data_IF_288082339687
#
_entry.id   IF_288082339687
#
_cell.length_a   1.000
_cell.length_b   1.000
_cell.length_c   1.000
_cell.angle_alpha   90.00
_cell.angle_beta   90.00
_cell.angle_gamma   90.00
#
_symmetry.space_group_name_H-M   'P 1'
#
loop_
_entity.id
_entity.type
_entity.pdbx_description
1 polymer ?
#
# COMPACT_ATOMS: atom_id res chain seq x y z
N UNK A 1 -6.84 -0.75 16.91
CA UNK A 1 -8.21 -0.65 16.33
C UNK A 1 -8.44 -1.09 14.82
N UNK A 2 -9.25 -1.88 14.62
CA UNK A 2 -9.10 -2.42 13.27
C UNK A 2 -9.76 -1.72 11.82
N UNK A 3 -9.84 -1.59 10.91
CA UNK A 3 -10.60 -1.07 9.66
C UNK A 3 -12.05 -1.38 10.09
N UNK A 4 -12.53 -2.69 10.33
CA UNK A 4 -13.80 -3.22 10.51
C UNK A 4 -14.46 -2.83 11.65
N UNK A 5 -14.03 -2.67 12.62
CA UNK A 5 -14.34 -1.98 13.92
C UNK A 5 -14.71 -0.59 13.59
N UNK A 6 -13.82 0.01 12.93
CA UNK A 6 -14.24 1.48 12.55
C UNK A 6 -15.17 1.91 11.22
N UNK A 7 -16.39 0.83 10.74
CA UNK A 7 -16.74 0.58 10.23
C UNK A 7 -16.67 0.76 8.83
N UNK A 8 -15.41 1.19 8.39
CA UNK A 8 -14.63 1.33 6.77
C UNK A 8 -14.83 0.01 6.14
N UNK A 9 -15.46 0.24 5.13
CA UNK A 9 -15.72 -0.97 4.14
C UNK A 9 -14.47 -1.58 3.15
N UNK A 10 -14.04 -2.95 3.84
CA UNK A 10 -13.00 -3.55 3.17
C UNK A 10 -13.62 -4.59 1.80
N UNK A 11 -12.81 -4.74 0.72
CA UNK A 11 -12.87 -5.62 -0.12
C UNK A 11 -12.98 -6.71 -0.03
N UNK A 12 -13.21 -7.87 0.08
CA UNK A 12 -12.77 -9.04 0.40
C UNK A 12 -11.27 -9.44 -0.64
N UNK A 13 -10.61 -9.97 0.61
CA UNK A 13 -9.29 -10.56 -0.03
C UNK A 13 -9.76 -11.58 -1.35
N UNK A 14 -8.62 -11.56 -1.98
CA UNK A 14 -8.25 -12.37 -2.71
C UNK A 14 -7.49 -13.67 -2.68
N UNK A 15 -7.67 -14.53 -3.45
CA UNK A 15 -6.73 -15.74 -3.56
C UNK A 15 -5.48 -15.22 -3.74
N UNK A 16 -4.28 -16.31 -3.20
CA UNK A 16 -2.90 -15.96 -3.23
C UNK A 16 -2.51 -15.79 -4.39
N UNK A 17 -3.14 -17.32 -5.19
CA UNK A 17 -2.93 -17.73 -6.64
C UNK A 17 -3.45 -16.69 -8.08
N UNK A 18 -4.47 -15.71 -7.51
CA UNK A 18 -4.90 -15.06 -7.62
C UNK A 18 -4.27 -13.50 -7.90
N UNK A 19 -3.64 -13.32 -6.92
CA UNK A 19 -2.71 -12.22 -6.76
C UNK A 19 -1.69 -12.39 -7.83
N UNK A 20 -0.83 -13.35 -7.47
CA UNK A 20 0.26 -13.94 -8.20
C UNK A 20 0.00 -13.59 -9.95
N UNK A 21 -0.83 -14.19 -10.39
CA UNK A 21 -1.51 -14.04 -11.59
C UNK A 21 -1.52 -12.82 -11.93
N UNK A 22 -2.56 -12.02 -11.54
CA UNK A 22 -2.35 -10.62 -11.35
C UNK A 22 -1.47 -9.87 -11.65
N UNK A 23 -0.48 -10.23 -10.88
CA UNK A 23 0.48 -9.61 -10.71
C UNK A 23 2.10 -9.65 -11.81
N UNK A 24 2.04 -11.28 -12.42
CA UNK A 24 2.79 -11.83 -13.65
C UNK A 24 1.83 -10.75 -14.57
N UNK A 25 0.67 -10.61 -14.99
CA UNK A 25 0.54 -10.08 -16.27
C UNK A 25 0.88 -8.44 -16.19
N UNK A 26 0.86 -8.11 -14.86
CA UNK A 26 1.69 -6.55 -14.61
C UNK A 26 3.17 -6.93 -15.17
N UNK A 27 3.80 -7.75 -15.29
CA UNK A 27 5.24 -7.67 -15.26
C UNK A 27 5.52 -7.07 -13.59
N UNK A 28 5.00 -7.41 -12.17
CA UNK A 28 5.27 -6.75 -11.39
C UNK A 28 5.84 -7.65 -10.31
N UNK A 29 6.36 -7.61 -9.92
CA UNK A 29 7.17 -7.90 -8.30
C UNK A 29 6.59 -7.99 -7.27
N UNK A 30 5.98 -8.94 -6.63
CA UNK A 30 5.31 -8.92 -5.27
C UNK A 30 5.97 -9.98 -4.16
N UNK A 31 6.31 -8.76 -2.61
CA UNK A 31 6.91 -10.45 -1.89
C UNK A 31 5.38 -10.43 -1.23
N UNK A 32 6.06 -11.59 -0.59
CA UNK A 32 4.99 -12.51 0.41
C UNK A 32 3.83 -11.67 1.53
N UNK A 33 4.59 -10.40 2.36
CA UNK A 33 3.82 -9.81 2.97
C UNK A 33 2.72 -8.77 2.43
N UNK A 34 3.30 -8.39 0.95
CA UNK A 34 2.42 -7.54 0.02
C UNK A 34 0.99 -8.69 -1.02
N UNK A 35 1.44 -10.16 -1.06
CA UNK A 35 0.55 -11.21 -1.22
C UNK A 35 -0.52 -11.04 -0.31
N UNK A 36 0.19 -11.15 1.34
CA UNK A 36 -0.44 -11.20 2.46
C UNK A 36 -1.34 -10.25 2.50
N UNK A 37 -1.32 -8.84 2.79
CA UNK A 37 -1.78 -7.86 2.89
C UNK A 37 -3.17 -8.36 1.95
N UNK A 38 -3.06 -8.13 0.29
CA UNK A 38 -4.37 -8.37 -0.41
C UNK A 38 -5.17 -9.71 -0.25
N UNK A 39 -4.35 -10.76 0.75
CA UNK A 39 -5.49 -12.18 0.73
C UNK A 39 -6.07 -12.05 1.78
N UNK A 40 -5.59 -10.70 3.35
CA UNK A 40 -6.74 -10.47 4.30
C UNK A 40 -7.60 -9.30 3.44
N UNK A 41 -7.61 -8.26 2.92
CA UNK A 41 -8.07 -7.19 2.74
C UNK A 41 -7.84 -7.16 0.97
N UNK A 42 -8.63 -7.02 0.22
CA UNK A 42 -8.41 -6.33 -1.12
C UNK A 42 -8.31 -4.94 -1.22
N UNK A 43 -8.06 -4.53 0.06
CA UNK A 43 -8.09 -3.06 -0.38
C UNK A 43 -9.54 -2.02 0.56
N UNK A 44 -9.52 -0.89 -0.07
CA UNK A 44 -10.73 -0.28 0.07
C UNK A 44 -11.35 0.07 -0.95
N UNK A 45 -12.96 -0.16 -1.25
CA UNK A 45 -13.66 0.64 -2.25
C UNK A 45 -12.78 2.31 -2.57
N UNK A 46 -12.88 2.47 -4.09
CA UNK A 46 -12.21 3.47 -4.39
C UNK A 46 -13.09 4.45 -3.93
N UNK A 47 -12.22 5.70 -3.11
CA UNK A 47 -12.49 7.06 -2.48
C UNK A 47 -13.38 6.71 -1.10
N UNK A 48 -12.91 5.66 -0.33
CA UNK A 48 -13.30 5.59 0.93
C UNK A 48 -11.76 5.60 1.61
N UNK A 49 -11.73 6.36 2.46
CA UNK A 49 -11.33 6.62 3.81
C UNK A 49 -10.88 6.32 4.64
N UNK A 50 -9.74 6.12 6.15
CA UNK A 50 -10.67 5.49 7.16
C UNK A 50 -10.01 7.03 7.89
N UNK A 51 -10.28 6.70 9.22
CA UNK A 51 -10.52 8.33 10.64
C UNK A 51 -9.45 8.93 9.89
N UNK A 52 -8.14 8.84 9.66
CA UNK A 52 -6.73 9.34 9.16
C UNK A 52 -6.56 9.78 7.96
N UNK A 53 -7.71 10.01 7.42
CA UNK A 53 -7.46 10.13 5.71
C UNK A 53 -6.52 8.77 4.96
N UNK A 54 -6.36 7.96 5.43
CA UNK A 54 -6.10 7.28 4.05
C UNK A 54 -6.27 6.08 3.78
N UNK A 55 -6.55 6.12 2.39
CA UNK A 55 -6.77 5.29 1.52
C UNK A 55 -5.78 4.09 1.05
N UNK A 56 -6.24 2.90 1.18
CA UNK A 56 -5.63 1.35 0.75
C UNK A 56 -5.99 1.18 -0.41
N UNK A 57 -5.47 1.24 -1.52
CA UNK A 57 -6.00 0.91 -3.00
C UNK A 57 -6.36 -0.26 -2.70
N UNK A 58 -7.45 -0.90 -3.69
CA UNK A 58 -7.96 -1.98 -4.46
C UNK A 58 -6.34 -2.76 -5.17
N UNK A 59 -6.12 -3.97 -5.10
CA UNK A 59 -5.26 -4.34 -5.81
C UNK A 59 -5.03 -3.79 -7.48
N UNK A 60 -6.30 -4.11 -7.87
CA UNK A 60 -6.39 -3.28 -9.69
C UNK A 60 -5.99 -2.12 -9.88
N UNK A 61 -6.16 -1.14 -8.59
CA UNK A 61 -5.44 -0.08 -9.03
C UNK A 61 -4.03 0.33 -8.73
N UNK A 62 -3.51 -0.48 -7.54
CA UNK A 62 -2.02 -0.71 -7.60
C UNK A 62 -1.07 -1.26 -8.74
N UNK A 63 -1.90 -2.52 -9.53
CA UNK A 63 -1.41 -3.16 -10.50
C UNK A 63 -1.26 -1.75 -11.95
N UNK A 64 -2.37 -1.59 -11.79
CA UNK A 64 -3.01 -0.55 -13.07
C UNK A 64 -1.67 0.74 -13.29
N UNK A 65 -1.66 1.42 -11.56
CA UNK A 65 -0.62 2.91 -11.72
C UNK A 65 0.41 2.02 -11.30
N UNK A 66 1.44 1.03 -10.77
CA UNK A 66 2.70 0.69 -11.11
C UNK A 66 3.44 0.94 -12.37
N UNK A 67 2.66 0.69 -13.68
CA UNK A 67 3.31 1.03 -15.00
C UNK A 67 4.02 1.97 -14.97
N UNK A 68 3.33 3.65 -13.74
CA UNK A 68 3.92 5.13 -14.36
C UNK A 68 5.07 5.47 -13.08
N UNK A 69 5.68 3.95 -12.70
CA UNK A 69 6.63 4.33 -11.24
C UNK A 69 7.79 3.06 -11.46
N UNK A 70 9.07 3.45 -11.51
CA UNK A 70 9.97 2.93 -11.39
C UNK A 70 9.30 1.16 -11.32
N UNK A 71 10.42 0.26 -11.85
CA UNK A 71 10.11 -1.05 -11.28
C UNK A 71 10.15 -1.51 -10.03
N UNK A 72 10.85 -1.18 -9.40
CA UNK A 72 11.10 -1.29 -7.82
C UNK A 72 10.29 -0.53 -6.91
N UNK A 73 8.95 0.25 -7.54
CA UNK A 73 8.30 0.93 -6.86
C UNK A 73 6.74 0.75 -6.74
N UNK A 74 6.00 0.47 -6.27
CA UNK A 74 4.43 -0.03 -6.29
C UNK A 74 3.45 1.45 -5.38
N UNK A 75 2.43 2.06 -5.92
CA UNK A 75 1.53 2.69 -5.44
C UNK A 75 0.68 2.06 -4.43
N UNK A 76 0.32 2.02 -3.49
CA UNK A 76 -0.30 1.11 -2.85
C UNK A 76 -1.41 1.57 -1.88
N UNK A 77 -0.74 3.17 -1.66
CA UNK A 77 -1.57 3.81 -0.49
C UNK A 77 -2.12 5.94 -0.79
N UNK A 78 -2.92 6.27 -0.33
CA UNK A 78 -2.64 7.43 -0.48
C UNK A 78 -3.45 8.29 0.93
N UNK A 79 -2.71 9.51 0.96
CA UNK A 79 -3.21 10.48 2.51
C UNK A 79 -3.76 11.77 2.17
N UNK A 80 -4.94 11.85 2.36
CA UNK A 80 -5.84 12.58 1.82
C UNK A 80 -5.40 14.43 1.93
N UNK A 81 -5.05 14.69 3.26
CA UNK A 81 -4.51 15.78 3.92
C UNK A 81 -3.41 16.15 3.59
N UNK A 82 -2.02 15.58 2.75
CA UNK A 82 -1.01 16.15 2.80
C UNK A 82 -0.48 15.72 1.48
N UNK A 83 -1.04 15.29 0.01
CA UNK A 83 -0.78 14.90 -0.97
C UNK A 83 0.25 14.11 -1.09
N UNK A 84 0.14 13.01 0.06
CA UNK A 84 0.85 11.59 0.20
C UNK A 84 0.43 10.60 -0.52
N UNK A 85 1.31 10.23 -1.45
CA UNK A 85 1.77 8.79 -1.89
C UNK A 85 2.04 7.89 -1.45
N UNK A 86 2.20 7.10 -0.64
CA UNK A 86 2.90 5.58 -0.20
C UNK A 86 3.22 4.57 -0.88
N UNK A 87 3.89 4.44 -1.29
CA UNK A 87 4.98 3.29 -2.25
C UNK A 87 5.42 1.90 -1.74
N UNK A 88 5.52 1.12 -2.25
CA UNK A 88 6.15 -0.25 -1.58
C UNK A 88 7.35 -0.40 -2.58
N UNK A 89 8.40 -0.68 -1.26
CA UNK A 89 9.29 -1.14 -2.28
C UNK A 89 9.96 -2.56 -2.56
N UNK A 90 10.34 -3.16 -3.38
CA UNK A 90 10.40 -4.86 -3.13
C UNK A 90 11.97 -4.87 -2.78
N UNK A 91 12.18 -5.39 -1.71
CA UNK A 91 13.52 -5.69 -0.83
C UNK A 91 13.81 -6.89 -1.71
N UNK A 92 12.94 -7.86 -1.05
CA UNK A 92 13.41 -9.31 -1.24
C UNK A 92 11.74 -10.07 -1.54
N UNK A 93 12.08 -11.34 -1.63
CA UNK A 93 10.80 -12.57 -1.77
C UNK A 93 9.97 -12.34 -0.71
N UNK A 94 10.28 -11.85 0.43
CA UNK A 94 9.81 -11.94 1.92
C UNK A 94 8.95 -10.61 2.10
N UNK A 95 10.20 -9.64 2.11
CA UNK A 95 9.21 -7.81 2.64
C UNK A 95 9.62 -7.15 1.38
N UNK A 96 8.51 -6.24 1.74
CA UNK A 96 8.09 -4.87 1.13
C UNK A 96 8.90 -3.97 2.37
N UNK A 97 9.62 -2.65 1.87
CA UNK A 97 9.48 -1.57 2.66
C UNK A 97 8.91 -0.29 2.34
N UNK A 98 8.16 0.77 3.05
CA UNK A 98 7.18 1.79 3.23
C UNK A 98 7.89 2.71 2.72
N UNK A 99 7.47 3.43 1.19
CA UNK A 99 8.37 4.68 1.33
C UNK A 99 6.87 6.04 0.72
N UNK A 100 7.08 7.08 0.92
CA UNK A 100 6.66 7.94 0.64
C UNK A 100 7.09 8.90 -0.12
N UNK A 101 5.98 9.24 -1.57
CA UNK A 101 6.77 10.07 -2.68
C UNK A 101 5.78 11.83 -2.68
N UNK A 102 6.22 12.58 -2.78
CA UNK A 102 6.15 13.76 -2.63
C UNK A 102 5.80 14.29 -3.91
N UNK A 103 6.87 14.08 -4.90
CA UNK A 103 7.01 14.41 -6.18
C UNK A 103 5.61 13.74 -6.97
N UNK A 104 5.15 12.54 -6.83
CA UNK A 104 4.38 11.87 -7.83
C UNK A 104 5.04 11.44 -8.66
N UNK A 105 6.14 10.71 -8.59
CA UNK A 105 7.07 11.04 -9.61
C UNK A 105 8.33 9.52 -9.89
N UNK A 106 7.89 8.80 -8.47
CA UNK A 106 9.05 7.69 -8.12
C UNK A 106 10.22 7.92 -7.94
N UNK A 107 10.54 9.14 -7.98
CA UNK A 107 12.12 9.24 -8.03
C UNK A 107 12.78 9.96 -6.97
N UNK A 108 11.49 10.44 -6.11
CA UNK A 108 11.92 11.36 -5.15
C UNK A 108 11.58 10.91 -3.65
N UNK A 109 11.43 9.36 -3.67
CA UNK A 109 10.98 8.78 -2.14
C UNK A 109 11.52 8.93 -0.79
N UNK A 110 11.11 8.76 0.56
CA UNK A 110 11.45 8.85 1.55
C UNK A 110 11.05 7.70 2.02
N UNK A 111 12.20 6.56 2.74
CA UNK A 111 11.14 5.63 3.40
C UNK A 111 10.14 5.95 4.94
N UNK A 112 9.74 5.54 5.03
CA UNK A 112 8.67 5.85 5.95
C UNK A 112 8.17 4.69 7.20
N UNK A 113 9.11 3.98 6.73
CA UNK A 113 8.82 2.52 7.59
C UNK A 113 9.04 1.43 6.74
N UNK A 114 9.95 0.32 7.42
CA UNK A 114 10.90 -0.88 7.13
C UNK A 114 10.19 -2.04 6.75
N UNK A 115 8.94 -1.99 6.44
CA UNK A 115 7.91 -2.96 6.58
C UNK A 115 6.61 -2.55 6.56
N UNK A 116 5.73 -3.29 5.66
CA UNK A 116 3.71 -3.10 6.64
C UNK A 116 3.76 -3.31 7.63
N UNK A 117 4.09 -4.05 8.40
CA UNK A 117 3.92 -4.52 9.63
C UNK A 117 4.24 -3.41 10.60
N UNK A 118 5.67 -2.72 10.25
CA UNK A 118 6.20 -1.60 10.89
C UNK A 118 4.94 -0.01 10.85
N UNK A 119 5.19 -0.47 9.34
CA UNK A 119 3.15 0.76 8.70
C UNK A 119 2.48 0.53 9.63
N UNK A 120 2.24 -0.72 9.76
CA UNK A 120 0.48 -0.56 10.69
C UNK A 120 0.72 -0.66 12.06
N UNK A 121 1.78 -1.05 13.00
CA UNK A 121 2.26 -0.42 14.32
C UNK A 121 2.03 0.81 14.27
N UNK A 122 2.73 1.49 13.17
CA UNK A 122 2.56 2.94 13.23
C UNK A 122 1.31 3.83 13.26
N UNK A 123 0.36 3.15 11.88
CA UNK A 123 -1.21 3.70 11.84
C UNK A 123 -1.78 3.56 13.25
N UNK A 124 -1.35 2.48 14.20
CA UNK A 124 -2.19 2.38 15.48
C UNK A 124 -2.08 3.05 16.44
N UNK A 125 -0.67 3.53 16.46
CA UNK A 125 0.01 4.01 17.93
C UNK A 125 0.13 5.47 17.41
N UNK A 126 0.61 6.11 16.29
CA UNK A 126 0.38 7.35 15.97
C UNK A 126 0.50 7.49 14.98
N UNK A 127 -0.77 7.96 13.81
CA UNK A 127 -0.68 8.18 12.44
C UNK A 127 0.26 9.57 11.46
N UNK A 128 0.89 9.72 12.88
CA UNK A 128 1.21 11.22 12.36
C UNK A 128 2.76 11.10 11.93
N UNK A 129 3.19 9.66 12.59
CA UNK A 129 4.76 9.29 12.69
C UNK A 129 4.74 9.08 10.69
N UNK A 130 3.76 8.60 10.28
CA UNK A 130 4.07 8.27 9.10
C UNK A 130 4.26 9.80 8.12
N UNK A 131 3.67 10.48 8.23
CA UNK A 131 3.89 12.01 8.36
C UNK A 131 5.24 12.38 8.47
N UNK A 132 6.44 12.65 7.25
CA UNK A 132 7.71 13.43 7.64
C UNK A 132 7.13 15.06 7.39
N UNK A 133 7.93 15.72 8.08
CA UNK A 133 7.61 16.93 8.76
C UNK A 133 7.82 17.76 7.61
#
# INVERSE_FOLDING_TARGET
MSWREQGIPLLPGLDIEEIRSLAKMGHISLSADVELLYFLCGGMPRGTVDGNWFELWPLERLLHDAKNFPYSLLPFAEGFLSAQLYCLRFEDASSASVHMDFSFDGNSTNEVAPSLDAMCGMLLEDPSALCLP
#
